data_IF_581786197176
#
_entry.id   IF_581786197176
#
_cell.length_a   1.000
_cell.length_b   1.000
_cell.length_c   1.000
_cell.angle_alpha   90.00
_cell.angle_beta   90.00
_cell.angle_gamma   90.00
#
_symmetry.space_group_name_H-M   'P 1'
#
loop_
_entity.id
_entity.type
_entity.pdbx_description
1 polymer ?
#
# COMPACT_ATOMS: atom_id res chain seq x y z
N UNK A 1 -48.73 28.52 47.62
CA UNK A 1 -48.82 29.01 46.22
C UNK A 1 -48.34 29.17 45.66
N UNK A 2 -47.21 30.15 46.36
CA UNK A 2 -45.84 30.36 45.68
C UNK A 2 -44.87 29.34 45.25
N UNK A 3 -44.86 28.60 45.74
CA UNK A 3 -43.95 27.32 46.37
C UNK A 3 -43.89 26.42 45.14
N UNK A 4 -45.29 26.54 44.80
CA UNK A 4 -45.47 25.64 43.62
C UNK A 4 -45.67 26.07 42.19
N UNK A 5 -45.85 27.56 42.21
CA UNK A 5 -45.42 28.18 41.22
C UNK A 5 -43.58 28.06 41.05
N UNK A 6 -43.19 28.47 41.62
CA UNK A 6 -41.95 28.53 41.30
C UNK A 6 -41.01 26.54 41.48
N UNK A 7 -41.81 26.09 41.84
CA UNK A 7 -41.62 24.59 41.21
C UNK A 7 -41.89 24.00 39.97
N UNK A 8 -43.06 24.31 39.57
CA UNK A 8 -43.61 24.39 38.15
C UNK A 8 -42.92 25.02 36.97
N UNK A 9 -42.15 26.29 37.31
CA UNK A 9 -41.71 27.20 36.51
C UNK A 9 -40.38 26.10 36.49
N UNK A 10 -39.54 25.92 37.59
CA UNK A 10 -38.28 25.04 37.76
C UNK A 10 -38.51 23.96 36.73
N UNK A 11 -39.31 22.97 36.78
CA UNK A 11 -39.58 21.96 35.90
C UNK A 11 -40.02 22.29 34.27
N UNK A 12 -40.29 23.48 34.14
CA UNK A 12 -40.48 23.49 32.67
C UNK A 12 -39.11 24.03 31.99
N UNK A 13 -38.53 24.90 32.98
CA UNK A 13 -36.95 25.21 32.56
C UNK A 13 -36.02 24.14 32.45
N UNK A 14 -35.88 23.30 33.09
CA UNK A 14 -35.32 21.95 33.00
C UNK A 14 -35.65 21.20 31.93
N UNK A 15 -36.91 21.20 31.74
CA UNK A 15 -37.60 20.72 30.21
C UNK A 15 -37.17 21.11 28.92
N UNK A 16 -36.78 22.60 29.01
CA UNK A 16 -36.56 23.48 28.05
C UNK A 16 -35.13 22.93 28.00
N UNK A 17 -34.43 23.68 28.82
CA UNK A 17 -33.04 22.75 28.89
C UNK A 17 -32.40 21.69 28.35
N UNK A 18 -33.47 20.24 28.89
CA UNK A 18 -32.91 19.43 28.28
C UNK A 18 -33.42 18.94 26.59
N UNK A 19 -34.49 19.42 26.28
CA UNK A 19 -34.77 19.76 24.80
C UNK A 19 -33.42 20.35 24.20
N UNK A 20 -32.74 21.50 24.50
CA UNK A 20 -32.04 21.84 24.07
C UNK A 20 -30.76 21.61 23.85
N UNK A 21 -30.39 20.83 24.97
CA UNK A 21 -29.29 20.33 24.71
C UNK A 21 -29.30 18.50 24.01
N UNK A 22 -30.76 18.26 23.94
CA UNK A 22 -30.92 17.24 23.05
C UNK A 22 -30.96 17.84 21.85
N UNK A 23 -31.15 18.53 21.34
CA UNK A 23 -31.24 19.19 19.43
C UNK A 23 -29.71 19.69 19.45
N UNK A 24 -28.83 20.14 20.61
CA UNK A 24 -27.91 20.69 20.09
C UNK A 24 -27.02 19.42 20.13
N UNK A 25 -26.95 18.54 20.91
CA UNK A 25 -26.49 17.46 20.38
C UNK A 25 -26.52 16.11 19.09
N UNK A 26 -27.94 16.48 18.89
CA UNK A 26 -28.31 15.85 17.86
C UNK A 26 -28.23 16.22 16.42
N UNK A 27 -28.29 17.97 16.53
CA UNK A 27 -27.48 18.77 15.28
C UNK A 27 -25.92 18.62 15.39
N UNK A 28 -25.27 18.96 16.13
CA UNK A 28 -23.47 18.35 16.24
C UNK A 28 -23.34 16.97 15.82
N UNK A 29 -24.21 15.73 16.10
CA UNK A 29 -23.80 14.78 15.82
C UNK A 29 -24.24 14.43 13.73
N UNK A 30 -25.69 15.25 13.37
CA UNK A 30 -25.63 15.21 12.47
C UNK A 30 -24.85 15.91 11.40
N UNK A 31 -23.76 16.87 11.87
CA UNK A 31 -23.11 17.86 10.86
C UNK A 31 -21.62 17.37 11.12
N UNK A 32 -21.16 16.35 11.80
CA UNK A 32 -20.09 15.61 11.85
C UNK A 32 -19.97 15.60 10.23
N UNK A 33 -18.50 15.79 9.56
CA UNK A 33 -17.75 14.92 8.65
C UNK A 33 -18.01 13.58 8.61
N UNK A 34 -18.30 13.21 7.30
CA UNK A 34 -18.39 11.41 6.82
C UNK A 34 -17.53 11.46 6.07
N UNK A 35 -16.37 10.50 6.80
CA UNK A 35 -15.20 10.06 5.89
C UNK A 35 -15.35 8.49 5.90
N UNK A 36 -15.48 8.10 4.79
CA UNK A 36 -15.69 6.59 4.61
C UNK A 36 -14.43 5.71 4.04
N UNK A 37 -13.73 4.94 4.46
CA UNK A 37 -12.42 4.42 4.17
C UNK A 37 -13.02 3.14 3.17
N UNK A 38 -12.59 3.02 1.98
CA UNK A 38 -13.24 1.96 1.47
C UNK A 38 -11.52 0.92 0.78
N UNK A 39 -11.65 -0.01 1.35
CA UNK A 39 -10.01 -1.43 1.55
C UNK A 39 -10.39 -1.86 -0.16
N UNK A 40 -9.71 -1.98 -0.75
CA UNK A 40 -9.77 -3.67 -1.96
C UNK A 40 -9.95 -4.63 -1.25
N UNK A 41 -8.83 -4.37 0.02
CA UNK A 41 -8.88 -6.14 -0.10
C UNK A 41 -8.83 -5.81 1.70
N UNK A 42 -8.58 -7.07 2.65
CA UNK A 42 -8.90 -7.63 4.02
C UNK A 42 -8.01 -6.61 5.14
N UNK A 43 -8.66 -6.56 6.21
CA UNK A 43 -7.38 -5.89 7.29
C UNK A 43 -6.28 -6.72 7.16
N UNK A 44 -6.86 -8.13 7.27
CA UNK A 44 -5.95 -9.25 7.79
C UNK A 44 -4.31 -8.89 6.68
N UNK A 45 -4.53 -8.52 5.59
CA UNK A 45 -3.35 -8.46 4.12
C UNK A 45 -2.80 -7.34 4.90
N UNK A 46 -1.24 -7.74 5.18
CA UNK A 46 0.20 -6.78 5.62
C UNK A 46 0.15 -5.35 4.92
N UNK A 47 -0.34 -5.64 4.15
CA UNK A 47 -0.52 -3.94 3.44
C UNK A 47 -1.32 -3.20 3.75
N UNK A 48 -2.93 -3.90 3.47
CA UNK A 48 -4.23 -3.04 4.18
C UNK A 48 -4.09 -2.79 5.62
N UNK A 49 -3.14 -4.19 6.99
CA UNK A 49 -3.14 -3.54 8.17
C UNK A 49 -2.11 -2.28 7.92
N UNK A 50 -1.40 -2.26 7.47
CA UNK A 50 -0.36 -1.01 7.16
C UNK A 50 -0.59 0.35 6.85
N UNK A 51 -1.82 0.34 6.00
CA UNK A 51 -2.12 1.33 5.08
C UNK A 51 -3.20 2.13 6.25
N UNK A 52 -3.90 0.93 7.05
CA UNK A 52 -4.84 1.69 8.30
C UNK A 52 -3.89 2.30 9.45
N UNK A 53 -2.66 1.92 9.52
CA UNK A 53 -1.76 2.48 10.57
C UNK A 53 -1.11 3.73 10.41
N UNK A 54 -1.42 4.17 8.71
CA UNK A 54 -1.08 5.19 8.63
C UNK A 54 -1.97 6.06 8.31
N UNK A 55 -3.28 5.74 7.98
CA UNK A 55 -4.67 6.31 8.08
C UNK A 55 -4.94 6.90 9.33
N UNK A 56 -4.48 5.64 10.37
CA UNK A 56 -4.53 6.11 11.93
C UNK A 56 -3.81 6.91 12.86
N UNK A 57 -2.61 7.06 12.42
CA UNK A 57 -2.29 8.40 12.69
C UNK A 57 -2.64 9.84 12.28
N UNK A 58 -3.67 9.85 11.42
CA UNK A 58 -4.05 11.09 11.53
C UNK A 58 -5.65 11.19 11.60
N UNK A 59 -6.26 9.72 11.56
CA UNK A 59 -7.86 9.93 12.32
C UNK A 59 -7.79 10.10 14.04
N UNK A 60 -7.30 9.44 14.59
CA UNK A 60 -7.17 9.55 15.92
C UNK A 60 -7.01 11.00 16.14
N UNK A 61 -7.12 11.98 15.33
CA UNK A 61 -6.80 13.83 15.74
C UNK A 61 -8.31 13.77 14.97
N UNK A 62 -9.30 13.18 14.66
CA UNK A 62 -10.56 13.37 14.42
C UNK A 62 -11.61 13.38 15.27
N UNK A 63 -11.61 13.88 16.20
CA UNK A 63 -12.75 13.71 17.61
C UNK A 63 -14.01 14.38 17.14
N UNK A 64 -14.42 15.01 15.78
CA UNK A 64 -15.68 15.86 15.67
C UNK A 64 -16.35 14.92 14.06
N UNK A 65 -15.22 13.72 13.50
CA UNK A 65 -16.23 12.93 12.10
C UNK A 65 -16.69 11.91 12.67
N UNK A 66 -17.28 11.49 11.93
CA UNK A 66 -18.20 10.14 11.50
C UNK A 66 -17.25 9.16 10.45
N UNK A 67 -16.80 8.14 11.23
CA UNK A 67 -15.56 7.42 10.53
C UNK A 67 -16.33 5.73 9.80
N UNK A 68 -16.04 5.62 8.74
CA UNK A 68 -16.25 3.71 8.84
C UNK A 68 -15.41 3.39 7.56
N UNK A 69 -15.24 1.91 8.23
CA UNK A 69 -14.18 1.18 6.86
C UNK A 69 -15.08 0.09 6.39
N UNK A 70 -15.03 0.11 5.12
CA UNK A 70 -15.78 -0.67 4.40
C UNK A 70 -14.03 -1.88 3.66
N UNK A 71 -14.27 -3.00 3.37
CA UNK A 71 -13.32 -3.90 2.90
C UNK A 71 -13.79 -5.09 1.83
N UNK A 72 -13.21 -4.82 0.99
CA UNK A 72 -14.34 -5.84 -0.31
C UNK A 72 -13.70 -6.98 -0.63
N UNK A 73 -12.61 -7.18 0.34
CA UNK A 73 -11.79 -8.82 0.19
C UNK A 73 -11.55 -9.09 -1.24
N UNK A 74 -11.19 -8.55 -2.37
CA UNK A 74 -10.91 -8.88 -3.38
C UNK A 74 -9.70 -9.73 -3.97
N UNK A 75 -8.87 -9.60 -2.45
CA UNK A 75 -7.46 -10.39 -2.87
C UNK A 75 -7.80 -12.00 -2.57
N UNK A 76 -9.06 -12.31 -2.15
CA UNK A 76 -9.03 -13.79 -1.46
C UNK A 76 -10.13 -14.54 -2.59
N UNK A 77 -10.93 -13.52 -2.98
CA UNK A 77 -12.06 -13.80 -4.29
C UNK A 77 -11.85 -12.62 -5.25
N UNK A 78 -11.30 -13.82 -6.36
CA UNK A 78 -10.87 -12.98 -7.59
C UNK A 78 -12.27 -13.72 -9.00
N UNK A 79 -12.77 -14.63 -8.51
CA UNK A 79 -14.01 -14.58 -9.45
C UNK A 79 -15.07 -13.19 -9.93
N UNK A 80 -15.04 -13.19 -11.30
CA UNK A 80 -15.88 -11.91 -11.63
C UNK A 80 -17.01 -12.08 -11.06
N UNK A 81 -17.86 -12.98 -10.52
CA UNK A 81 -19.14 -12.73 -9.94
C UNK A 81 -19.14 -11.66 -8.60
N UNK A 82 -18.23 -12.74 -7.30
CA UNK A 82 -17.30 -12.29 -6.50
C UNK A 82 -17.51 -10.83 -6.54
N UNK A 83 -16.37 -10.45 -7.57
CA UNK A 83 -15.88 -9.00 -7.88
C UNK A 83 -16.89 -8.13 -7.99
N UNK A 84 -18.21 -8.61 -9.05
CA UNK A 84 -19.62 -7.68 -9.38
C UNK A 84 -20.70 -7.48 -8.03
N UNK A 85 -20.61 -8.41 -7.06
CA UNK A 85 -20.76 -8.21 -5.82
C UNK A 85 -19.96 -7.52 -4.82
N UNK A 86 -19.22 -7.64 -4.97
CA UNK A 86 -18.38 -6.51 -3.94
C UNK A 86 -18.54 -5.29 -4.40
N UNK A 87 -18.41 -5.00 -5.69
CA UNK A 87 -18.73 -3.42 -6.10
C UNK A 87 -20.05 -2.83 -5.97
N UNK A 88 -20.84 -3.85 -6.02
CA UNK A 88 -22.55 -3.83 -5.77
C UNK A 88 -22.57 -3.63 -4.09
N UNK A 89 -22.28 -3.71 -3.28
CA UNK A 89 -21.97 -4.02 -1.90
C UNK A 89 -21.33 -2.59 -1.14
N UNK A 90 -20.01 -2.58 -2.01
CA UNK A 90 -19.42 -0.75 -1.36
C UNK A 90 -20.19 0.05 -2.14
N UNK A 91 -20.38 -0.07 -3.27
CA UNK A 91 -21.85 1.07 -3.94
C UNK A 91 -22.88 1.61 -3.22
N UNK A 92 -23.61 0.45 -2.72
CA UNK A 92 -24.50 0.35 -1.81
C UNK A 92 -24.24 1.31 -0.27
N UNK A 93 -23.26 0.83 0.29
CA UNK A 93 -22.90 1.04 1.11
C UNK A 93 -22.47 2.98 1.52
N UNK A 94 -22.08 3.22 0.14
CA UNK A 94 -21.36 4.54 -0.12
C UNK A 94 -22.64 5.27 -0.33
N UNK A 95 -23.65 4.86 -1.23
CA UNK A 95 -25.22 4.93 -1.23
C UNK A 95 -26.00 5.91 0.25
N UNK A 96 -25.76 4.59 0.88
CA UNK A 96 -26.73 4.78 2.33
C UNK A 96 -25.77 5.86 3.02
N UNK A 97 -24.96 5.94 3.57
CA UNK A 97 -23.69 6.19 3.91
C UNK A 97 -23.69 7.80 3.47
N UNK A 98 -23.43 7.75 2.37
CA UNK A 98 -23.10 9.27 2.19
C UNK A 98 -22.13 10.22 2.50
N UNK A 99 -20.97 9.72 2.08
CA UNK A 99 -19.96 10.19 2.86
C UNK A 99 -19.46 11.58 2.33
N UNK A 100 -18.88 12.21 3.32
CA UNK A 100 -18.43 13.86 2.82
C UNK A 100 -16.88 13.24 1.31
N UNK A 101 -16.36 12.88 2.30
CA UNK A 101 -15.05 11.98 1.77
C UNK A 101 -14.68 10.75 1.36
N UNK A 102 -15.06 10.22 0.35
CA UNK A 102 -14.40 8.70 0.21
C UNK A 102 -13.23 8.67 -0.20
N UNK A 103 -12.35 7.59 0.76
CA UNK A 103 -10.72 7.34 0.58
C UNK A 103 -10.75 5.78 0.11
N UNK A 104 -10.54 5.84 -1.38
CA UNK A 104 -10.31 4.43 -1.78
C UNK A 104 -9.08 4.28 -2.10
N UNK A 105 -8.59 2.31 -1.46
CA UNK A 105 -7.62 2.52 -1.08
C UNK A 105 -7.41 1.08 -2.09
N UNK A 106 -6.20 0.98 -3.33
CA UNK A 106 -6.09 0.22 -3.93
C UNK A 106 -6.96 0.11 -5.39
N UNK A 107 -6.47 -0.28 -6.13
CA UNK A 107 -6.93 -0.89 -7.62
C UNK A 107 -8.59 -1.23 -7.89
N UNK A 108 -8.86 -2.39 -7.33
CA UNK A 108 -10.43 -2.64 -6.86
C UNK A 108 -11.55 -1.52 -6.49
N UNK A 109 -10.94 -0.92 -5.23
CA UNK A 109 -12.20 -0.22 -4.87
C UNK A 109 -11.99 1.22 -5.63
N UNK A 110 -11.40 1.85 -6.36
CA UNK A 110 -11.24 2.46 -7.25
C UNK A 110 -12.44 1.83 -8.61
N UNK A 111 -11.94 0.75 -9.43
CA UNK A 111 -12.48 0.35 -10.12
C UNK A 111 -14.04 -0.43 -10.39
N UNK A 112 -14.17 -0.54 -9.29
CA UNK A 112 -15.69 -1.72 -8.42
C UNK A 112 -16.61 -0.30 -8.26
N UNK A 113 -16.37 0.53 -7.69
CA UNK A 113 -16.82 1.59 -6.78
C UNK A 113 -16.44 3.15 -6.97
N UNK A 114 -15.24 3.22 -6.67
CA UNK A 114 -15.25 4.95 -6.34
C UNK A 114 -15.32 5.49 -7.61
N UNK A 115 -14.91 5.28 -9.35
CA UNK A 115 -14.68 5.61 -10.01
C UNK A 115 -16.25 6.18 -10.33
N UNK A 116 -17.84 5.59 -9.52
CA UNK A 116 -18.92 5.65 -10.07
C UNK A 116 -19.23 6.80 -9.33
N UNK A 117 -18.85 7.90 -8.74
CA UNK A 117 -18.80 9.29 -7.89
C UNK A 117 -17.95 10.28 -8.39
N UNK A 118 -17.15 9.86 -9.44
CA UNK A 118 -16.48 10.89 -10.16
C UNK A 118 -17.15 12.02 -10.89
N UNK A 119 -17.21 13.26 -10.14
CA UNK A 119 -17.72 14.86 -10.58
C UNK A 119 -18.73 14.64 -9.62
N UNK A 120 -19.05 13.69 -8.88
CA UNK A 120 -20.20 13.86 -7.55
C UNK A 120 -20.23 15.33 -6.81
N UNK A 121 -21.18 16.44 -6.68
CA UNK A 121 -20.90 17.82 -6.06
C UNK A 121 -20.92 17.28 -4.55
N UNK A 122 -21.38 15.98 -3.93
CA UNK A 122 -21.63 15.81 -2.76
C UNK A 122 -20.18 15.14 -2.12
N UNK A 123 -19.78 14.18 -2.65
CA UNK A 123 -18.26 13.15 -2.09
C UNK A 123 -17.29 13.68 -3.05
N UNK A 124 -16.37 13.97 -2.41
CA UNK A 124 -14.63 14.11 -2.78
C UNK A 124 -14.61 12.91 -2.52
N UNK A 125 -13.36 12.84 -3.27
CA UNK A 125 -12.50 11.19 -3.56
C UNK A 125 -11.00 11.07 -3.11
N UNK A 126 -10.62 10.89 -2.68
CA UNK A 126 -9.07 10.45 -2.16
C UNK A 126 -8.97 9.33 -2.42
N UNK A 127 -8.15 9.24 -3.65
CA UNK A 127 -7.57 7.84 -3.96
C UNK A 127 -6.49 7.64 -3.27
N UNK A 128 -5.77 5.92 -2.61
CA UNK A 128 -4.43 5.92 -2.44
C UNK A 128 -4.25 4.22 -3.03
N UNK A 129 -3.27 4.02 -3.04
CA UNK A 129 -2.48 2.42 -3.25
C UNK A 129 -2.81 2.39 -5.01
N UNK A 130 -2.80 3.17 -5.93
CA UNK A 130 -2.70 2.95 -6.96
C UNK A 130 -1.16 3.01 -7.68
N UNK A 131 -1.30 2.28 -8.55
CA UNK A 131 -0.07 1.46 -8.92
C UNK A 131 0.04 1.92 -10.39
N UNK A 132 -1.17 1.85 -11.13
CA UNK A 132 -1.11 2.52 -12.65
C UNK A 132 -1.35 3.95 -12.78
N UNK A 133 -1.52 3.92 -13.84
CA UNK A 133 -2.42 5.24 -14.15
C UNK A 133 -4.01 5.56 -13.93
N UNK A 134 -3.91 6.37 -13.21
CA UNK A 134 -5.59 6.90 -12.68
C UNK A 134 -6.90 7.15 -13.68
N UNK A 135 -5.94 7.31 -15.23
CA UNK A 135 -7.09 7.92 -16.59
C UNK A 135 -8.14 6.50 -16.39
N UNK A 136 -7.74 5.30 -16.62
CA UNK A 136 -8.91 4.09 -16.28
C UNK A 136 -10.08 4.60 -15.28
N UNK A 137 -9.80 5.24 -14.32
CA UNK A 137 -10.75 5.81 -13.20
C UNK A 137 -11.66 6.73 -13.44
N UNK A 138 -11.24 7.43 -14.41
CA UNK A 138 -11.86 8.81 -15.06
C UNK A 138 -11.47 9.94 -13.95
N UNK A 139 -10.32 9.48 -13.44
CA UNK A 139 -9.66 10.62 -12.21
C UNK A 139 -9.04 11.84 -13.24
N UNK A 140 -8.58 12.15 -14.48
CA UNK A 140 -7.73 13.05 -14.76
C UNK A 140 -8.75 13.71 -15.67
N UNK A 141 -8.82 15.11 -14.78
CA UNK A 141 -9.94 16.50 -14.97
C UNK A 141 -10.83 16.77 -13.83
N UNK A 142 -11.14 15.58 -13.29
CA UNK A 142 -12.24 15.50 -12.52
C UNK A 142 -12.18 16.61 -11.37
N UNK A 143 -13.04 17.25 -11.18
CA UNK A 143 -13.43 17.79 -9.91
C UNK A 143 -13.60 17.55 -8.58
N UNK A 144 -13.86 16.39 -8.31
CA UNK A 144 -14.06 15.87 -7.00
C UNK A 144 -12.93 14.81 -6.68
N UNK A 145 -11.74 14.76 -7.44
CA UNK A 145 -10.86 13.59 -7.18
C UNK A 145 -9.19 13.88 -7.03
N UNK A 146 -8.64 13.72 -5.96
CA UNK A 146 -7.56 13.74 -5.74
C UNK A 146 -6.80 12.20 -5.11
N UNK A 147 -5.33 12.53 -5.08
CA UNK A 147 -5.37 11.13 -4.28
C UNK A 147 -3.62 10.98 -4.07
N UNK A 148 -3.44 9.57 -4.19
CA UNK A 148 -1.80 9.43 -3.70
C UNK A 148 -1.42 8.05 -4.43
N UNK A 149 -0.41 8.20 -5.91
CA UNK A 149 0.44 7.39 -6.25
C UNK A 149 1.41 6.40 -5.63
N UNK A 150 0.90 5.18 -5.55
CA UNK A 150 1.81 4.33 -5.26
C UNK A 150 3.08 4.27 -6.61
N UNK A 151 4.01 4.28 -5.68
CA UNK A 151 5.46 4.71 -7.08
C UNK A 151 6.51 3.49 -6.60
N UNK A 152 7.21 2.97 -6.83
CA UNK A 152 8.67 2.19 -6.43
C UNK A 152 10.14 3.29 -6.20
N UNK A 153 9.98 3.06 -5.42
CA UNK A 153 11.24 3.38 -5.10
C UNK A 153 12.61 3.23 -5.18
N UNK A 154 12.67 3.23 -6.69
CA UNK A 154 13.92 2.75 -7.03
C UNK A 154 15.30 3.49 -7.10
N UNK A 155 15.41 4.68 -6.40
CA UNK A 155 16.30 5.35 -5.67
C UNK A 155 16.85 4.76 -4.46
N UNK A 156 15.84 4.22 -3.85
CA UNK A 156 15.88 4.14 -2.31
C UNK A 156 16.50 2.60 -2.60
N UNK A 157 16.10 1.74 -3.76
CA UNK A 157 16.49 0.12 -4.40
C UNK A 157 18.06 0.43 -4.65
N UNK A 158 18.21 0.92 -5.25
CA UNK A 158 19.47 1.36 -6.12
C UNK A 158 20.55 1.77 -5.04
N UNK A 159 20.21 2.41 -3.83
CA UNK A 159 20.97 3.25 -2.89
C UNK A 159 21.19 1.72 -1.90
N UNK A 160 20.44 0.88 -1.65
CA UNK A 160 20.11 -0.17 -0.90
C UNK A 160 21.39 -0.89 -1.61
N UNK A 161 20.75 -1.12 -2.51
CA UNK A 161 22.17 -2.26 -3.60
C UNK A 161 23.34 -1.61 -3.74
N UNK A 162 24.10 -0.47 -3.72
CA UNK A 162 24.94 -0.10 -3.54
C UNK A 162 25.77 -0.12 -2.06
N UNK A 163 24.73 -0.05 -0.93
CA UNK A 163 24.83 -0.01 0.52
C UNK A 163 25.58 -1.24 0.85
N UNK A 164 24.92 -2.77 0.50
CA UNK A 164 25.30 -4.00 0.50
C UNK A 164 26.44 -4.80 0.31
N UNK A 165 27.14 -4.89 1.55
CA UNK A 165 28.60 -5.12 1.39
C UNK A 165 29.01 -6.65 1.76
N UNK A 166 29.84 -7.60 1.02
CA UNK A 166 30.60 -8.61 1.22
C UNK A 166 31.17 -8.35 2.56
N UNK A 167 30.80 -9.61 3.85
CA UNK A 167 32.11 -9.83 4.70
C UNK A 167 33.56 -9.65 4.30
N UNK A 168 34.82 -8.77 4.55
CA UNK A 168 35.53 -8.87 4.41
C UNK A 168 36.20 -8.32 2.84
N UNK A 169 35.08 -8.14 2.33
CA UNK A 169 35.54 -6.85 0.84
C UNK A 169 35.84 -5.27 1.55
N UNK A 170 36.94 -5.59 0.71
CA UNK A 170 37.72 -3.73 0.81
C UNK A 170 36.69 -2.76 0.39
N UNK A 171 35.61 -1.73 0.89
CA UNK A 171 35.11 -0.58 0.43
C UNK A 171 35.83 0.10 -0.10
N UNK A 172 35.73 0.40 -1.75
CA UNK A 172 35.84 1.21 -2.65
C UNK A 172 35.12 1.85 -3.35
N UNK A 173 35.36 2.83 -3.83
CA UNK A 173 34.54 3.40 -4.86
C UNK A 173 34.58 2.38 -6.12
N UNK A 174 35.77 1.67 -6.40
CA UNK A 174 35.87 0.79 -7.62
C UNK A 174 35.06 -0.73 -7.33
N UNK A 175 35.37 -0.96 -6.08
CA UNK A 175 34.24 -2.49 -5.50
C UNK A 175 32.72 -2.27 -5.63
N UNK A 176 32.37 -1.07 -5.88
CA UNK A 176 30.60 -0.58 -5.98
C UNK A 176 30.74 -0.49 -7.14
N UNK A 177 31.96 -0.43 -8.28
CA UNK A 177 30.94 0.45 -9.57
C UNK A 177 31.09 -0.94 -10.45
N UNK A 178 30.25 -1.48 -11.30
CA UNK A 178 29.56 -2.37 -12.32
C UNK A 178 29.33 -3.06 -11.25
N UNK A 179 28.65 -3.42 -10.75
CA UNK A 179 27.71 -4.06 -9.94
C UNK A 179 26.54 -4.82 -10.84
N UNK A 180 25.97 -5.75 -11.36
CA UNK A 180 24.76 -6.08 -12.16
C UNK A 180 23.59 -6.69 -11.31
N UNK A 181 22.41 -6.17 -11.93
CA UNK A 181 21.48 -6.36 -11.50
C UNK A 181 20.83 -6.93 -12.78
N UNK A 182 19.63 -8.07 -12.06
CA UNK A 182 18.65 -8.25 -12.93
C UNK A 182 17.22 -8.43 -12.39
N UNK A 183 16.24 -8.20 -13.10
CA UNK A 183 14.86 -7.96 -12.73
C UNK A 183 14.16 -8.93 -13.38
N UNK A 184 13.50 -10.34 -11.77
CA UNK A 184 12.66 -11.72 -12.20
C UNK A 184 11.48 -11.20 -11.66
N UNK A 185 10.35 -11.98 -12.88
CA UNK A 185 8.96 -11.23 -12.17
C UNK A 185 8.59 -12.78 -12.64
N UNK A 186 7.10 -13.10 -12.46
CA UNK A 186 6.71 -13.97 -12.42
C UNK A 186 4.99 -13.51 -13.78
N UNK A 187 4.43 -14.40 -13.80
CA UNK A 187 3.18 -13.78 -15.06
C UNK A 187 2.21 -12.98 -14.67
N UNK A 188 2.52 -12.29 -13.20
CA UNK A 188 1.41 -11.56 -13.11
C UNK A 188 1.46 -10.18 -13.80
N UNK A 189 0.17 -9.41 -14.49
CA UNK A 189 -0.19 -8.64 -15.00
C UNK A 189 0.43 -7.35 -14.09
N UNK A 190 0.06 -6.75 -12.97
CA UNK A 190 0.42 -5.81 -12.43
C UNK A 190 2.04 -5.76 -12.46
N UNK A 191 2.77 -7.00 -12.60
CA UNK A 191 4.23 -6.93 -12.19
C UNK A 191 5.05 -6.25 -14.09
N UNK A 192 4.36 -6.91 -14.83
CA UNK A 192 4.51 -6.53 -16.57
C UNK A 192 4.44 -5.12 -17.01
N UNK A 193 2.91 -4.53 -15.92
CA UNK A 193 2.83 -3.09 -16.65
C UNK A 193 3.87 -2.06 -15.97
N UNK A 194 4.63 -2.71 -14.64
CA UNK A 194 6.10 -1.80 -13.99
C UNK A 194 7.38 -2.18 -14.36
N UNK A 195 7.28 -3.24 -15.58
CA UNK A 195 8.94 -3.54 -16.12
C UNK A 195 9.43 -2.34 -16.84
N UNK A 196 8.65 -1.96 -17.66
CA UNK A 196 9.41 -0.44 -18.20
C UNK A 196 9.57 0.71 -17.42
N UNK A 197 9.57 0.76 -16.17
CA UNK A 197 9.61 1.52 -14.90
C UNK A 197 11.08 1.19 -14.76
N UNK A 198 11.59 -0.16 -14.49
CA UNK A 198 12.21 -0.51 -13.69
C UNK A 198 13.13 -0.61 -15.12
N UNK A 199 13.38 -0.53 -16.17
CA UNK A 199 14.04 -1.25 -17.24
C UNK A 199 14.84 0.23 -17.93
N UNK A 200 14.09 1.67 -17.93
CA UNK A 200 14.35 2.72 -18.04
C UNK A 200 14.74 3.10 -16.94
N UNK A 201 14.96 3.13 -15.74
CA UNK A 201 15.80 3.73 -14.41
C UNK A 201 17.23 4.05 -14.54
N UNK A 202 17.30 4.80 -14.64
CA UNK A 202 18.96 5.37 -14.60
C UNK A 202 19.63 4.75 -13.53
N UNK A 203 20.03 3.44 -13.89
CA UNK A 203 20.67 2.27 -12.62
C UNK A 203 22.00 2.74 -12.17
N UNK A 204 23.43 3.66 -13.62
CA UNK A 204 24.57 4.13 -13.17
C UNK A 204 24.31 4.20 -11.71
N UNK A 205 25.90 3.95 -11.08
CA UNK A 205 26.76 3.23 -11.29
C UNK A 205 26.26 1.03 -11.38
N UNK A 206 25.21 1.35 -10.95
CA UNK A 206 24.52 -0.29 -11.31
C UNK A 206 24.07 -0.64 -12.94
N UNK A 207 24.91 -1.59 -13.23
CA UNK A 207 24.62 -2.44 -14.96
C UNK A 207 23.46 -2.99 -14.83
N UNK A 208 22.39 -2.61 -15.45
CA UNK A 208 21.32 -3.24 -15.68
C UNK A 208 21.47 -4.28 -16.81
N UNK A 209 21.33 -5.70 -16.19
CA UNK A 209 21.34 -6.98 -17.04
C UNK A 209 20.29 -7.14 -17.65
N UNK A 210 19.36 -6.90 -17.56
CA UNK A 210 17.95 -7.16 -18.00
C UNK A 210 16.94 -7.57 -17.58
N UNK A 211 15.64 -8.21 -17.75
CA UNK A 211 14.90 -9.09 -17.64
C UNK A 211 14.30 -10.24 -17.43
N UNK A 212 13.24 -11.15 -17.10
CA UNK A 212 12.62 -12.29 -17.46
C UNK A 212 10.76 -12.42 -16.44
N UNK A 213 10.51 -12.87 -17.20
CA UNK A 213 9.53 -13.28 -16.96
C UNK A 213 9.61 -14.66 -16.80
N UNK A 214 9.18 -16.02 -15.51
CA UNK A 214 8.74 -16.97 -15.39
C UNK A 214 7.76 -17.31 -15.65
N UNK A 215 7.31 -18.11 -16.74
CA UNK A 215 5.90 -18.87 -17.09
C UNK A 215 5.49 -19.46 -15.61
N UNK A 216 6.20 -20.30 -15.28
CA UNK A 216 5.97 -21.37 -14.31
C UNK A 216 7.18 -21.63 -13.26
N UNK A 217 7.24 -22.42 -12.56
CA UNK A 217 7.67 -22.70 -11.29
C UNK A 217 9.64 -23.17 -11.69
N UNK A 218 9.60 -24.13 -12.62
CA UNK A 218 10.59 -24.47 -13.25
C UNK A 218 11.51 -23.67 -13.92
N UNK A 219 10.61 -23.11 -14.67
CA UNK A 219 11.42 -21.65 -15.20
C UNK A 219 12.06 -20.67 -14.56
N UNK A 220 11.58 -20.32 -13.31
CA UNK A 220 11.70 -20.00 -12.31
C UNK A 220 13.22 -20.32 -11.98
N UNK A 221 13.43 -21.62 -11.55
CA UNK A 221 14.43 -22.37 -10.80
C UNK A 221 15.54 -22.33 -11.78
N UNK A 222 15.73 -22.40 -13.40
CA UNK A 222 16.02 -22.21 -14.19
C UNK A 222 17.08 -21.02 -14.58
N UNK A 223 16.02 -20.07 -14.43
CA UNK A 223 16.31 -18.58 -14.24
C UNK A 223 17.22 -18.10 -13.28
N UNK A 224 16.78 -18.31 -12.33
CA UNK A 224 18.04 -18.46 -11.20
C UNK A 224 19.13 -19.33 -11.25
N UNK A 225 19.37 -20.17 -11.87
CA UNK A 225 20.25 -21.13 -12.16
C UNK A 225 21.53 -20.46 -13.07
N UNK A 226 20.56 -19.97 -14.16
CA UNK A 226 20.95 -19.19 -15.45
C UNK A 226 22.14 -18.11 -14.80
N UNK A 227 21.83 -17.55 -13.46
CA UNK A 227 22.15 -15.71 -13.93
C UNK A 227 23.50 -16.22 -12.82
N UNK A 228 23.79 -17.07 -11.97
CA UNK A 228 24.53 -17.55 -11.28
C UNK A 228 26.02 -16.99 -12.04
N UNK A 229 27.10 -16.14 -11.15
CA UNK A 229 28.17 -15.23 -11.89
C UNK A 229 28.16 -14.60 -12.59
N UNK A 230 26.49 -14.52 -13.56
CA UNK A 230 26.12 -13.46 -14.44
C UNK A 230 25.94 -11.51 -13.79
N UNK A 231 25.15 -12.03 -12.68
CA UNK A 231 25.12 -11.03 -11.69
C UNK A 231 24.75 -11.13 -10.75
N UNK A 232 24.88 -9.79 -10.13
CA UNK A 232 25.77 -9.48 -8.51
C UNK A 232 24.53 -9.27 -8.17
N UNK A 233 23.24 -9.05 -8.06
CA UNK A 233 21.52 -8.31 -7.21
C UNK A 233 20.52 -9.27 -8.16
N UNK A 234 20.20 -9.99 -7.53
CA UNK A 234 18.24 -10.44 -8.51
C UNK A 234 17.23 -9.25 -7.67
N UNK A 235 16.67 -8.66 -8.35
CA UNK A 235 15.13 -7.99 -7.76
C UNK A 235 13.95 -8.85 -8.49
N UNK A 236 13.35 -8.74 -7.29
CA UNK A 236 11.99 -9.18 -7.41
C UNK A 236 10.75 -9.05 -7.08
N UNK A 237 9.29 -8.51 -7.65
CA UNK A 237 8.32 -8.11 -6.76
C UNK A 237 7.22 -9.40 -6.66
N UNK A 238 6.90 -9.88 -7.53
CA UNK A 238 6.07 -10.74 -7.20
C UNK A 238 6.74 -12.39 -7.69
N UNK A 239 6.29 -13.46 -6.63
CA UNK A 239 6.51 -14.64 -7.55
C UNK A 239 5.12 -16.05 -6.65
N UNK A 240 4.03 -15.48 -6.52
CA UNK A 240 2.37 -16.06 -6.37
C UNK A 240 1.63 -16.02 -7.14
N UNK A 241 2.21 -15.94 -8.49
CA UNK A 241 1.43 -16.12 -9.55
C UNK A 241 2.17 -17.73 -10.36
N UNK A 242 2.75 -18.45 -10.11
CA UNK A 242 3.66 -19.28 -10.45
C UNK A 242 3.33 -20.77 -10.55
N UNK A 243 2.46 -20.95 -11.91
CA UNK A 243 2.04 -22.59 -12.04
C UNK A 243 3.30 -23.47 -11.72
N UNK A 244 3.22 -24.21 -11.40
CA UNK A 244 4.10 -25.72 -10.98
C UNK A 244 5.00 -25.68 -12.22
N UNK A 245 4.50 -26.65 -13.26
CA UNK A 245 4.77 -26.28 -14.16
C UNK A 245 4.20 -26.22 -15.78
N UNK A 246 4.46 -26.46 -16.97
CA UNK A 246 3.38 -26.28 -18.08
C UNK A 246 2.17 -26.95 -18.24
N UNK A 247 2.28 -28.30 -17.32
CA UNK A 247 1.10 -29.12 -17.87
C UNK A 247 0.63 -28.81 -16.26
N UNK A 248 1.38 -28.83 -14.95
CA UNK A 248 0.27 -28.87 -13.77
C UNK A 248 0.45 -26.83 -13.48
N UNK A 249 -1.01 -26.55 -13.71
CA UNK A 249 -1.31 -24.92 -13.56
C UNK A 249 -2.53 -24.88 -11.94
N UNK A 250 -1.49 -26.16 -11.21
CA UNK A 250 -1.41 -25.51 -9.58
C UNK A 250 -0.50 -24.12 -9.38
N UNK A 251 -0.91 -23.03 -8.59
CA UNK A 251 -0.09 -22.31 -7.95
C UNK A 251 1.04 -22.98 -6.96
N UNK A 252 2.25 -22.56 -6.84
CA UNK A 252 3.30 -22.79 -5.93
C UNK A 252 3.04 -21.87 -4.51
N UNK A 253 2.88 -22.27 -3.46
CA UNK A 253 2.78 -21.51 -2.11
C UNK A 253 3.98 -20.87 -2.26
N UNK A 254 3.72 -19.38 -2.02
CA UNK A 254 5.01 -18.45 -2.17
C UNK A 254 5.78 -18.67 -1.72
N UNK A 255 6.05 -19.05 -0.01
CA UNK A 255 6.80 -19.69 1.12
C UNK A 255 7.68 -20.84 0.37
N UNK A 256 7.61 -21.54 -0.46
CA UNK A 256 8.15 -22.30 -0.86
C UNK A 256 8.98 -21.60 -2.22
N UNK A 257 8.59 -21.03 -2.85
CA UNK A 257 9.20 -20.13 -4.18
C UNK A 257 10.59 -19.91 -3.27
N UNK A 258 9.98 -18.86 -2.74
CA UNK A 258 11.38 -18.08 -1.54
C UNK A 258 12.38 -18.85 -0.81
N UNK A 259 11.94 -20.01 -0.25
CA UNK A 259 12.74 -20.81 0.42
C UNK A 259 13.66 -21.60 -0.60
N UNK A 260 13.29 -22.33 -1.52
CA UNK A 260 13.69 -22.76 -2.15
C UNK A 260 14.65 -21.84 -3.22
N UNK A 261 14.25 -20.50 -3.63
CA UNK A 261 14.98 -18.97 -4.22
C UNK A 261 16.04 -18.59 -3.36
N UNK A 262 16.28 -18.60 -1.78
CA UNK A 262 16.87 -18.16 -1.57
C UNK A 262 18.24 -19.56 -1.19
N UNK A 263 17.85 -20.50 -1.07
CA UNK A 263 18.40 -22.01 -0.71
C UNK A 263 19.27 -21.98 -1.99
N UNK A 264 19.02 -21.68 -3.46
CA UNK A 264 19.73 -22.33 -4.40
C UNK A 264 20.33 -20.97 -4.88
N UNK A 265 19.97 -19.70 -4.97
CA UNK A 265 20.16 -18.32 -5.32
C UNK A 265 21.73 -17.75 -5.23
N UNK A 266 22.99 -18.08 -5.98
CA UNK A 266 24.35 -17.76 -5.28
C UNK A 266 24.31 -16.02 -4.71
N UNK A 267 23.79 -15.44 -5.71
CA UNK A 267 23.23 -14.07 -5.80
C UNK A 267 22.47 -13.44 -4.55
N UNK A 268 22.61 -12.34 -3.87
CA UNK A 268 21.57 -11.68 -2.98
C UNK A 268 20.31 -11.77 -4.00
N UNK A 269 19.41 -11.70 -3.34
CA UNK A 269 17.93 -11.74 -4.26
C UNK A 269 16.98 -11.08 -2.97
N UNK A 270 16.50 -9.94 -3.61
CA UNK A 270 16.16 -8.69 -3.09
C UNK A 270 14.91 -7.87 -3.62
N UNK A 271 13.98 -7.97 -2.15
CA UNK A 271 12.81 -8.07 -2.50
C UNK A 271 11.66 -6.32 -2.76
N UNK A 272 11.60 -6.08 -3.13
CA UNK A 272 10.60 -4.63 -4.20
C UNK A 272 8.89 -4.88 -2.90
N UNK A 273 8.98 -5.85 -2.11
CA UNK A 273 7.68 -5.50 -1.10
C UNK A 273 8.00 -6.15 0.30
N UNK A 274 7.87 -5.73 0.87
CA UNK A 274 7.93 -6.66 2.83
C UNK A 274 7.63 -8.10 2.64
N UNK A 275 6.26 -8.26 1.96
CA UNK A 275 5.80 -9.15 1.86
C UNK A 275 7.46 -10.46 1.21
N UNK A 276 8.16 -10.07 1.03
CA UNK A 276 9.11 -11.02 0.07
C UNK A 276 9.55 -11.67 1.52
N UNK A 277 9.56 -10.87 2.12
CA UNK A 277 10.73 -11.16 3.62
C UNK A 277 10.07 -12.00 4.43
N UNK A 278 8.68 -11.68 4.64
CA UNK A 278 7.58 -12.24 5.11
C UNK A 278 7.68 -14.10 4.48
N UNK A 279 7.43 -14.24 3.37
CA UNK A 279 7.51 -15.67 2.47
C UNK A 279 9.13 -15.99 3.17
N UNK A 280 9.86 -15.36 3.43
CA UNK A 280 11.45 -15.49 3.39
C UNK A 280 12.32 -15.72 2.64
N UNK A 281 12.51 -14.30 1.91
CA UNK A 281 13.60 -13.31 1.63
C UNK A 281 14.74 -12.93 2.72
N UNK A 282 15.46 -12.10 2.46
CA UNK A 282 16.65 -11.79 3.46
C UNK A 282 16.28 -9.91 3.43
N UNK A 283 15.84 -9.50 2.69
CA UNK A 283 15.63 -7.81 2.70
C UNK A 283 15.02 -7.88 1.47
N UNK A 284 14.04 -6.18 1.75
CA UNK A 284 13.42 -6.00 0.76
C UNK A 284 13.34 -4.24 1.19
N UNK A 285 13.23 -3.72 -0.27
CA UNK A 285 12.79 -2.43 -0.17
C UNK A 285 11.40 -2.01 -0.69
N UNK A 286 10.49 -1.99 -0.13
CA UNK A 286 8.85 -1.30 -0.58
C UNK A 286 7.96 -0.04 -0.55
N UNK A 287 7.41 -0.08 -1.08
CA UNK A 287 6.77 1.31 -0.88
C UNK A 287 6.03 1.25 0.50
N UNK A 288 5.94 2.61 1.16
CA UNK A 288 5.79 2.70 2.78
C UNK A 288 3.97 2.55 2.37
N UNK A 289 3.81 1.80 2.85
CA UNK A 289 1.57 1.48 3.40
C UNK A 289 1.82 2.60 3.88
N UNK A 290 1.93 3.22 4.89
CA UNK A 290 2.16 4.32 6.36
C UNK A 290 1.89 5.06 5.32
N UNK A 291 2.68 5.81 4.43
CA UNK A 291 2.87 7.03 3.81
C UNK A 291 1.31 7.13 2.86
N UNK A 292 1.26 5.81 2.18
CA UNK A 292 -0.63 5.98 1.63
C UNK A 292 -1.55 6.51 2.29
N UNK A 293 -1.56 5.99 3.99
CA UNK A 293 -2.81 6.33 4.79
C UNK A 293 -2.66 7.54 5.02
N UNK A 294 -1.44 7.93 5.85
CA UNK A 294 -1.43 9.19 6.28
C UNK A 294 -1.47 10.25 5.24
N UNK A 295 -0.78 10.57 3.76
CA UNK A 295 -1.11 11.40 3.03
C UNK A 295 -2.60 11.43 2.22
N UNK A 296 -3.33 10.27 2.54
CA UNK A 296 -4.63 10.06 1.72
C UNK A 296 -5.60 10.79 2.87
N UNK A 297 -4.94 10.53 4.52
CA UNK A 297 -5.71 10.98 5.41
C UNK A 297 -5.46 12.39 5.71
N UNK A 298 -4.63 12.78 5.35
CA UNK A 298 -4.15 14.96 5.62
C UNK A 298 -4.67 15.32 4.35
N UNK A 299 -4.90 14.59 2.80
CA UNK A 299 -5.81 14.93 2.03
C UNK A 299 -7.28 15.16 2.64
N UNK A 300 -8.05 14.07 2.81
CA UNK A 300 -9.41 14.12 3.66
C UNK A 300 -9.74 15.48 4.10
N UNK A 301 -8.27 15.54 5.67
CA UNK A 301 -8.50 16.52 6.41
C UNK A 301 -8.55 18.47 5.44
N UNK A 302 -7.56 18.39 4.77
CA UNK A 302 -7.80 19.42 3.51
C UNK A 302 -8.74 19.95 3.49
N UNK A 303 -9.81 19.16 2.42
CA UNK A 303 -11.02 18.75 1.68
C UNK A 303 -12.03 19.65 2.59
N UNK A 304 -11.88 18.82 4.22
CA UNK A 304 -13.20 18.61 5.39
C UNK A 304 -12.81 20.43 6.10
N UNK A 305 -11.56 20.30 6.62
CA UNK A 305 -11.58 21.50 7.18
C UNK A 305 -11.06 22.89 6.73
N UNK A 306 -10.12 22.90 5.78
CA UNK A 306 -9.68 23.91 4.90
C UNK A 306 -10.61 24.13 3.82
N UNK A 307 -11.85 23.61 3.62
CA UNK A 307 -12.67 23.29 2.24
C UNK A 307 -11.72 23.37 1.30
N UNK A 308 -10.66 23.32 1.09
CA UNK A 308 -10.36 23.18 -0.38
C UNK A 308 -10.94 21.86 -1.25
N UNK A 309 -10.86 22.50 -2.40
CA UNK A 309 -11.68 21.27 -3.48
C UNK A 309 -10.62 20.54 -4.13
N UNK A 310 -11.34 19.10 -3.82
CA UNK A 310 -9.98 17.97 -4.52
C UNK A 310 -9.08 18.49 -4.95
N UNK A 311 -9.89 18.73 -6.69
CA UNK A 311 -8.91 18.96 -7.41
C UNK A 311 -7.76 20.24 -7.44
N UNK A 312 -8.13 21.02 -6.52
CA UNK A 312 -6.87 21.91 -5.99
C UNK A 312 -5.68 21.16 -4.96
N UNK A 313 -6.14 19.68 -4.94
CA UNK A 313 -4.91 18.99 -3.81
C UNK A 313 -4.30 18.54 -4.93
N UNK A 314 -2.67 18.76 -5.26
CA UNK A 314 -2.15 18.43 -6.19
C UNK A 314 -2.12 16.78 -5.94
N UNK A 315 -2.11 15.79 -6.78
CA UNK A 315 -1.74 14.37 -6.86
C UNK A 315 -0.26 14.09 -6.38
N UNK A 316 -0.26 13.74 -5.38
CA UNK A 316 1.10 13.54 -5.33
C UNK A 316 1.67 11.59 -5.00
N UNK A 317 3.00 11.62 -5.16
CA UNK A 317 3.26 10.25 -5.90
C UNK A 317 4.00 9.97 -4.31
N UNK A 318 4.25 8.65 -4.47
CA UNK A 318 4.78 7.99 -2.63
C UNK A 318 6.41 8.72 -2.81
N UNK A 319 6.92 8.96 -1.84
CA UNK A 319 8.07 9.42 -1.15
C UNK A 319 9.22 8.56 -0.38
N UNK A 320 8.29 7.72 0.11
CA UNK A 320 8.66 7.12 1.62
C UNK A 320 8.57 5.51 1.06
N UNK A 321 9.53 4.98 1.64
CA UNK A 321 10.27 3.58 1.34
C UNK A 321 10.07 2.75 2.59
N UNK A 322 9.69 1.32 2.77
CA UNK A 322 10.04 0.43 3.56
C UNK A 322 11.08 -0.40 3.59
N UNK A 323 11.92 -0.85 4.71
CA UNK A 323 12.57 -1.93 4.59
C UNK A 323 12.24 -3.14 5.76
N UNK A 324 12.19 -4.31 4.99
CA UNK A 324 11.78 -5.68 5.74
C UNK A 324 13.07 -6.21 5.45
N UNK A 325 13.73 -6.73 6.94
CA UNK A 325 15.09 -7.80 6.92
C UNK A 325 15.00 -9.09 7.56
N UNK A 326 15.61 -10.23 7.17
CA UNK A 326 15.55 -10.93 7.82
C UNK A 326 17.27 -11.47 8.64
N UNK A 327 17.47 -11.27 9.27
CA UNK A 327 18.92 -11.18 9.83
C UNK A 327 19.57 -12.58 9.82
N UNK A 328 18.96 -13.48 10.03
CA UNK A 328 19.68 -14.79 9.84
C UNK A 328 19.92 -15.06 8.19
N UNK A 329 19.31 -14.85 7.49
CA UNK A 329 19.72 -14.76 6.03
C UNK A 329 20.44 -14.28 5.70
N UNK A 330 20.51 -12.81 5.99
CA UNK A 330 21.61 -11.58 5.60
C UNK A 330 22.41 -12.13 6.19
N UNK A 331 23.09 -12.48 7.36
CA UNK A 331 24.23 -13.45 7.55
C UNK A 331 24.95 -14.65 7.42
N UNK A 332 23.85 -15.64 6.84
CA UNK A 332 23.90 -16.88 6.06
C UNK A 332 24.91 -15.80 4.62
N UNK A 333 24.44 -15.39 4.59
CA UNK A 333 24.48 -14.45 2.90
C UNK A 333 26.14 -13.68 3.32
N UNK A 334 26.74 -13.73 4.45
CA UNK A 334 28.05 -12.92 4.78
C UNK A 334 27.81 -11.50 3.97
N UNK A 335 26.84 -10.88 4.45
CA UNK A 335 26.33 -9.33 3.73
C UNK A 335 26.49 -8.86 5.00
N UNK A 336 26.98 -7.39 4.98
CA UNK A 336 26.81 -6.36 5.67
C UNK A 336 25.42 -5.34 5.28
N UNK A 337 24.64 -5.56 5.65
CA UNK A 337 23.90 -3.97 6.02
C UNK A 337 24.02 -3.06 6.97
N UNK A 338 23.57 -1.79 6.20
CA UNK A 338 23.98 -0.37 7.26
C UNK A 338 22.64 -0.96 8.45
N UNK A 339 23.06 -0.49 9.71
CA UNK A 339 22.62 -0.48 10.75
C UNK A 339 21.56 -0.05 11.17
N UNK A 340 21.36 1.24 10.18
CA UNK A 340 20.43 1.97 9.73
C UNK A 340 19.09 1.07 9.71
N UNK A 341 19.20 0.19 8.58
CA UNK A 341 18.31 -0.41 8.22
C UNK A 341 17.50 -1.68 8.89
N UNK A 342 18.76 -1.80 10.37
CA UNK A 342 17.97 -2.79 11.11
C UNK A 342 17.22 -1.70 12.10
N UNK A 343 18.00 -0.97 12.17
CA UNK A 343 17.01 0.34 13.62
C UNK A 343 15.81 0.59 12.63
N UNK A 344 15.76 0.65 11.34
CA UNK A 344 14.28 1.38 10.88
C UNK A 344 13.45 0.08 10.59
N UNK A 345 13.65 -0.93 9.99
CA UNK A 345 12.91 -2.25 10.15
C UNK A 345 12.81 -3.01 11.76
N UNK A 346 12.91 -2.78 12.65
CA UNK A 346 12.69 -3.03 13.96
C UNK A 346 11.70 -1.54 14.58
N UNK A 347 11.93 -0.58 14.25
CA UNK A 347 10.72 0.52 14.13
C UNK A 347 9.39 0.21 13.78
N UNK A 348 10.03 -0.65 12.18
CA UNK A 348 8.62 -0.46 11.96
C UNK A 348 8.17 -1.74 11.46
N UNK A 349 8.38 -2.53 12.34
CA UNK A 349 7.53 -3.80 13.18
C UNK A 349 8.23 -4.86 11.75
N UNK A 350 8.76 -4.58 11.08
CA UNK A 350 9.67 -5.64 9.86
C UNK A 350 10.76 -6.12 9.83
N UNK A 351 11.20 -6.07 10.61
CA UNK A 351 12.44 -7.01 11.21
C UNK A 351 11.94 -8.34 11.65
N UNK A 352 12.82 -9.12 10.99
CA UNK A 352 12.56 -10.98 10.92
C UNK A 352 13.92 -11.56 11.90
N UNK A 353 14.34 -12.33 12.61
CA UNK A 353 15.36 -12.75 13.40
C UNK A 353 15.53 -13.82 11.97
#
# INVERSE_FOLDING_TARGET
MEHQKIFTLSRILSLILLALLMVTAITFNINKPRIMILHSYHPDYAWTRDVNVGLNRIAKTWNNYSLIWHHMDTKKHNDPEWLTKAGLVARRAIDKWEPHVLIAVDDYAQKLAAKFYVDDPSISIVFAGVNGSIEPYGYVGAKNVTGILERRQLGALKETLLSLKKVGEVDTLESRKNLRLFYLMDPSVSVQRNQKAIEEYAWKPLQYAGSKVAENYEQWQQIIQELEGQVDYVVLANYRKLPRSSTDKTFVPSKEVMSWTEQNAIMPVIGLNVFNVEDGAMLSVGVSPYEQGEVAAKMAEKIINKKIQANQIPVESSQQFIIAMRESDVNKRQLIVPSIYEAFSRATATYYD
#
